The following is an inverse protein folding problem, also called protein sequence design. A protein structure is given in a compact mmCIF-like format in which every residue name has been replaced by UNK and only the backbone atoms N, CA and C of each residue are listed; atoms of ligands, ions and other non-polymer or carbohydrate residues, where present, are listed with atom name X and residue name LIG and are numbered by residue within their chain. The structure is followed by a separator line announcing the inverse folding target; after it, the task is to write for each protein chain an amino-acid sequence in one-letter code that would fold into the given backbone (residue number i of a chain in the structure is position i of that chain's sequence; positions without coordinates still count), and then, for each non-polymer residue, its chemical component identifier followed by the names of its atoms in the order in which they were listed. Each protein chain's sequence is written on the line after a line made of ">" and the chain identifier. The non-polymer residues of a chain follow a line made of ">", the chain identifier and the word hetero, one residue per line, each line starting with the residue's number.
data_IF_573043541375
#
_entry.id   IF_573043541375
#
_cell.length_a   1.000
_cell.length_b   1.000
_cell.length_c   1.000
_cell.angle_alpha   90.00
_cell.angle_beta   90.00
_cell.angle_gamma   90.00
#
_symmetry.space_group_name_H-M   'P 1'
#
loop_
_entity.id
_entity.type
_entity.pdbx_description
1 polymer ?
#
# COMPACT_ATOMS: atom_id res chain seq x y z
N UNK A 1 11.99 -25.44 -7.02
CA UNK A 1 10.48 -25.55 -7.20
C UNK A 1 9.50 -24.31 -6.99
N UNK A 2 11.12 -23.52 -6.58
CA UNK A 2 10.06 -21.93 -6.59
C UNK A 2 10.25 -21.13 -8.31
N UNK A 3 11.06 -22.01 -9.43
CA UNK A 3 11.07 -21.55 -10.55
C UNK A 3 9.89 -21.49 -11.61
N UNK A 4 8.73 -22.35 -11.01
CA UNK A 4 7.58 -22.88 -11.76
C UNK A 4 6.43 -21.83 -11.47
N UNK A 5 6.02 -21.04 -10.64
CA UNK A 5 5.02 -20.15 -10.40
C UNK A 5 5.02 -18.99 -10.89
N UNK A 6 6.49 -18.43 -11.24
CA UNK A 6 7.44 -17.28 -12.19
C UNK A 6 6.11 -17.43 -13.63
N UNK A 7 6.18 -18.16 -14.09
CA UNK A 7 5.54 -18.36 -15.87
C UNK A 7 4.25 -18.37 -15.85
N UNK A 8 3.28 -17.76 -15.09
CA UNK A 8 1.94 -17.60 -15.22
C UNK A 8 1.21 -15.72 -14.93
N UNK A 9 2.28 -14.98 -14.34
CA UNK A 9 1.85 -14.11 -13.87
C UNK A 9 1.48 -13.01 -15.53
N UNK A 10 1.04 -12.45 -15.52
CA UNK A 10 0.13 -12.00 -17.02
C UNK A 10 1.94 -11.03 -17.40
N UNK A 11 2.16 -10.94 -18.69
CA UNK A 11 3.40 -9.65 -18.54
C UNK A 11 2.78 -8.44 -17.99
N UNK A 12 1.91 -8.13 -18.01
CA UNK A 12 1.27 -6.41 -17.93
C UNK A 12 1.56 -6.14 -16.65
N UNK A 13 1.93 -7.31 -15.01
CA UNK A 13 2.23 -7.23 -14.04
C UNK A 13 3.60 -7.39 -13.64
N UNK A 14 4.51 -7.98 -14.35
CA UNK A 14 6.03 -8.27 -14.39
C UNK A 14 6.25 -6.97 -13.48
N UNK A 15 6.92 -6.85 -12.72
CA UNK A 15 8.17 -5.54 -11.84
C UNK A 15 9.28 -5.71 -13.21
N UNK A 16 9.98 -4.60 -13.89
CA UNK A 16 11.21 -4.84 -14.67
C UNK A 16 12.17 -4.48 -13.62
N UNK A 17 13.29 -5.31 -13.14
CA UNK A 17 14.35 -4.91 -12.44
C UNK A 17 15.35 -4.02 -13.37
N UNK A 18 14.80 -3.18 -14.30
CA UNK A 18 15.73 -2.83 -15.38
C UNK A 18 17.12 -2.07 -15.51
N UNK A 19 18.22 -3.54 -14.94
CA UNK A 19 19.16 -3.91 -14.92
C UNK A 19 19.83 -3.63 -13.67
N UNK A 20 18.67 -3.88 -12.89
CA UNK A 20 19.18 -3.63 -11.76
C UNK A 20 19.21 -5.15 -10.69
N UNK A 21 20.08 -4.92 -9.92
CA UNK A 21 20.71 -6.77 -9.42
C UNK A 21 19.58 -6.88 -8.55
N UNK A 22 18.39 -5.31 -7.97
CA UNK A 22 18.01 -5.38 -6.67
C UNK A 22 16.37 -4.15 -6.81
N UNK A 23 15.00 -4.85 -6.78
CA UNK A 23 14.02 -3.76 -6.67
C UNK A 23 14.44 -2.96 -5.32
N UNK A 24 13.65 -1.80 -6.01
CA UNK A 24 14.08 -1.11 -5.02
C UNK A 24 12.30 -0.44 -4.63
N UNK A 25 11.86 -0.22 -3.45
CA UNK A 25 10.63 0.26 -3.03
C UNK A 25 10.87 1.31 -2.87
N UNK A 26 10.34 2.61 -2.99
CA UNK A 26 10.49 3.74 -2.47
C UNK A 26 9.03 4.25 -1.92
N UNK A 27 8.99 5.09 -0.75
CA UNK A 27 7.91 5.80 0.09
C UNK A 27 8.51 7.31 0.94
N UNK A 28 7.71 7.98 1.59
CA UNK A 28 8.31 9.11 2.12
C UNK A 28 9.18 8.86 3.49
N UNK A 29 9.76 9.88 3.61
CA UNK A 29 10.72 9.83 4.88
C UNK A 29 9.72 10.83 5.69
N UNK A 30 10.26 10.45 7.23
CA UNK A 30 9.44 11.23 8.25
C UNK A 30 8.35 10.13 8.97
N UNK A 31 7.20 10.99 9.62
CA UNK A 31 6.42 10.41 10.65
C UNK A 31 5.51 9.03 9.38
N UNK A 32 5.88 7.59 10.37
CA UNK A 32 5.03 6.81 9.54
C UNK A 32 3.59 6.71 9.68
N UNK A 33 2.81 6.37 8.80
CA UNK A 33 1.20 6.23 8.62
C UNK A 33 1.23 4.76 8.39
N UNK A 34 -0.15 4.49 8.68
CA UNK A 34 -0.76 3.27 8.25
C UNK A 34 -0.93 2.99 6.88
N UNK A 35 -1.16 3.78 6.43
CA UNK A 35 -1.25 3.79 4.36
C UNK A 35 0.63 2.88 3.89
N UNK A 36 1.17 3.85 3.92
CA UNK A 36 2.57 3.68 3.69
C UNK A 36 3.06 2.22 4.15
N UNK A 37 3.15 2.42 5.77
CA UNK A 37 3.20 0.92 6.25
C UNK A 37 2.51 -0.32 6.03
N UNK A 38 1.47 -0.28 5.33
CA UNK A 38 0.65 -1.35 4.98
C UNK A 38 1.11 -1.58 3.13
N UNK A 39 1.44 -0.38 2.26
CA UNK A 39 1.69 -0.51 1.12
C UNK A 39 3.13 -1.62 1.17
N UNK A 40 4.04 -0.99 1.59
CA UNK A 40 4.93 -1.29 1.83
C UNK A 40 4.74 -2.91 2.22
N UNK A 41 4.66 -3.24 3.60
CA UNK A 41 4.12 -4.68 3.66
C UNK A 41 3.38 -5.85 2.38
N UNK A 42 2.51 -5.09 1.87
CA UNK A 42 2.10 -5.79 0.57
C UNK A 42 2.57 -6.38 -0.08
N UNK A 43 3.54 -5.05 -0.37
CA UNK A 43 4.57 -4.99 -1.90
C UNK A 43 5.36 -6.47 -1.41
N UNK A 44 6.04 -6.47 0.02
CA UNK A 44 7.09 -7.54 0.15
C UNK A 44 6.62 -8.61 0.20
N UNK A 45 4.96 -9.02 0.32
CA UNK A 45 4.56 -10.38 -0.13
C UNK A 45 4.45 -10.83 -1.49
N UNK A 46 5.12 -9.90 -2.38
CA UNK A 46 5.17 -10.56 -3.96
C UNK A 46 6.55 -10.79 -3.94
N UNK A 47 6.53 -11.95 -4.37
CA UNK A 47 7.76 -12.99 -4.50
C UNK A 47 9.29 -12.28 -5.48
N UNK A 48 8.81 -11.16 -6.50
CA UNK A 48 9.31 -10.01 -7.06
C UNK A 48 10.38 -8.86 -6.11
N UNK A 49 9.71 -8.63 -5.16
CA UNK A 49 9.64 -7.71 -3.90
C UNK A 49 10.12 -7.96 -2.90
N UNK A 50 10.20 -9.26 -2.61
CA UNK A 50 10.41 -10.00 -1.32
C UNK A 50 11.44 -9.48 -0.90
N UNK A 51 13.20 -9.58 -1.44
CA UNK A 51 14.22 -8.84 -1.54
C UNK A 51 14.59 -7.73 -1.74
N UNK A 52 13.20 -6.70 -1.77
CA UNK A 52 13.46 -5.06 -2.42
C UNK A 52 14.07 -4.74 -1.23
N UNK A 53 14.94 -3.54 -1.82
CA UNK A 53 15.56 -2.52 -0.86
C UNK A 53 14.24 -1.44 -0.85
N UNK A 54 13.96 -0.91 0.48
CA UNK A 54 13.56 0.33 1.06
C UNK A 54 14.24 1.60 1.45
N UNK A 55 13.53 2.26 0.42
CA UNK A 55 14.63 3.73 0.46
C UNK A 55 13.07 4.76 0.80
N UNK A 56 13.20 5.81 1.81
CA UNK A 56 12.58 6.33 2.66
C UNK A 56 13.00 7.77 2.19
N UNK A 57 12.30 8.70 1.42
CA UNK A 57 12.84 9.95 0.74
C UNK A 57 11.42 10.60 0.47
N UNK A 58 12.09 12.15 0.14
CA UNK A 58 10.94 13.05 -0.73
C UNK A 58 11.82 13.88 -1.73
N UNK A 59 12.88 12.88 -2.08
CA UNK A 59 14.22 13.41 -3.00
C UNK A 59 13.12 13.11 -4.39
N UNK A 60 13.17 14.03 -5.56
CA UNK A 60 13.19 13.75 -6.57
C UNK A 60 13.53 12.40 -6.87
N UNK A 61 14.89 12.96 -7.09
CA UNK A 61 15.86 11.81 -8.20
C UNK A 61 16.09 10.88 -7.71
N UNK A 62 15.56 10.78 -6.22
CA UNK A 62 15.64 9.27 -5.54
C UNK A 62 14.57 8.46 -5.68
N UNK A 63 13.59 9.33 -5.86
CA UNK A 63 12.09 8.53 -6.39
C UNK A 63 12.19 8.12 -7.55
N UNK A 64 12.75 8.89 -8.47
CA UNK A 64 13.03 8.48 -9.75
C UNK A 64 12.85 7.27 -10.06
N UNK A 65 14.35 6.65 -9.04
CA UNK A 65 15.01 5.32 -9.48
C UNK A 65 13.85 4.47 -8.43
N UNK A 66 13.18 4.58 -7.92
CA UNK A 66 12.37 3.59 -7.26
C UNK A 66 11.56 2.49 -8.48
N UNK A 67 12.08 1.81 -8.58
CA UNK A 67 11.41 0.12 -8.59
C UNK A 67 9.56 0.56 -9.10
N UNK A 68 8.66 0.55 -7.59
CA UNK A 68 7.85 0.60 -7.43
C UNK A 68 7.84 1.99 -6.17
N UNK A 69 6.93 2.71 -6.55
CA UNK A 69 6.89 3.87 -5.47
C UNK A 69 5.11 3.82 -4.93
N UNK A 70 5.36 4.45 -3.80
CA UNK A 70 3.81 4.06 -3.00
C UNK A 70 4.16 5.72 -1.86
N UNK A 71 3.28 6.34 -2.36
CA UNK A 71 2.71 7.28 -1.01
C UNK A 71 3.16 8.92 -0.93
N UNK A 72 4.35 8.62 -2.39
CA UNK A 72 5.15 9.57 -2.74
C UNK A 72 5.02 10.02 -3.73
N UNK A 73 5.61 11.38 -4.49
CA UNK A 73 5.76 11.87 -5.37
C UNK A 73 4.76 12.84 -6.33
N UNK A 74 3.68 12.54 -5.71
CA UNK A 74 2.41 12.74 -6.29
C UNK A 74 2.07 12.45 -7.93
N UNK A 75 2.12 11.01 -8.24
CA UNK A 75 1.89 10.24 -9.48
C UNK A 75 0.97 8.74 -8.95
N UNK A 76 0.26 8.66 -10.03
CA UNK A 76 -0.74 7.69 -10.08
C UNK A 76 -0.69 7.17 -11.43
N UNK A 77 0.33 6.57 -11.84
CA UNK A 77 0.79 5.87 -12.46
C UNK A 77 0.78 3.80 -13.07
N UNK A 78 0.03 3.25 -13.07
CA UNK A 78 0.27 1.58 -12.60
C UNK A 78 0.73 1.34 -13.74
N UNK A 79 1.30 1.32 -14.81
CA UNK A 79 1.81 1.57 -15.76
C UNK A 79 3.38 1.61 -15.70
N UNK A 80 3.73 2.56 -14.81
CA UNK A 80 5.10 3.19 -13.76
C UNK A 80 4.79 2.49 -12.96
N UNK A 81 4.71 1.54 -12.08
CA UNK A 81 4.82 1.45 -10.65
C UNK A 81 4.43 2.61 -9.77
N UNK A 82 3.73 3.69 -10.12
CA UNK A 82 3.56 4.66 -9.12
C UNK A 82 2.21 4.89 -8.54
N UNK A 83 2.24 4.92 -6.93
CA UNK A 83 0.91 4.31 -6.33
C UNK A 83 0.83 5.38 -5.28
N UNK A 84 1.09 6.85 -5.62
CA UNK A 84 0.60 7.61 -4.77
C UNK A 84 -0.97 8.47 -5.15
N UNK A 85 -1.47 8.93 -3.79
CA UNK A 85 -3.31 9.43 -4.08
C UNK A 85 -2.94 10.40 -3.29
N UNK A 86 -1.98 11.66 -3.47
CA UNK A 86 -1.94 13.03 -3.34
C UNK A 86 -2.62 14.02 -4.38
N UNK A 87 -2.75 13.34 -5.59
CA UNK A 87 -2.95 14.91 -6.54
C UNK A 87 -3.90 15.34 -6.75
N UNK A 88 -4.48 16.29 -6.73
CA UNK A 88 -5.36 16.83 -6.94
C UNK A 88 -6.21 16.40 -7.93
N UNK A 89 -7.74 16.28 -7.83
CA UNK A 89 -8.36 15.24 -8.35
C UNK A 89 -8.40 14.25 -9.09
N UNK A 90 -7.58 13.51 -7.48
CA UNK A 90 -7.68 12.15 -7.50
C UNK A 90 -8.70 11.04 -6.64
N UNK A 91 -9.50 10.72 -7.23
CA UNK A 91 -10.55 10.00 -6.89
C UNK A 91 -10.83 8.69 -7.02
N UNK A 92 -9.76 7.61 -7.77
CA UNK A 92 -9.89 6.45 -7.52
C UNK A 92 -10.95 5.68 -6.65
N UNK A 93 -11.62 4.79 -6.59
CA UNK A 93 -12.17 3.91 -5.81
C UNK A 93 -11.46 2.43 -6.02
N UNK A 94 -12.04 1.77 -5.51
CA UNK A 94 -11.32 0.01 -5.21
C UNK A 94 -12.72 -0.75 -6.81
N UNK A 95 -13.84 -0.22 -6.34
CA UNK A 95 -14.60 -0.57 -7.52
C UNK A 95 -15.76 0.11 -7.77
N UNK A 96 -17.02 0.30 -8.44
CA UNK A 96 -18.22 1.03 -8.61
C UNK A 96 -19.07 0.77 -7.79
N UNK A 97 -18.82 -0.13 -6.55
CA UNK A 97 -19.59 -0.29 -5.62
C UNK A 97 -19.36 0.48 -4.06
N UNK A 98 -17.98 0.57 -3.96
CA UNK A 98 -17.11 1.45 -3.41
C UNK A 98 -17.12 2.90 -3.62
N UNK A 99 -16.98 3.68 -2.42
CA UNK A 99 -17.37 5.39 -2.52
C UNK A 99 -15.48 5.83 -1.49
N UNK A 100 -15.51 4.94 -0.87
CA UNK A 100 -14.17 5.21 -0.27
C UNK A 100 -13.09 5.46 -1.45
N UNK A 101 -12.11 6.85 -1.25
CA UNK A 101 -10.98 7.33 -1.90
C UNK A 101 -10.23 6.17 -1.64
N UNK A 102 -9.20 5.69 -2.19
CA UNK A 102 -8.20 4.63 -2.32
C UNK A 102 -7.00 5.50 -1.91
N UNK A 103 -6.38 5.04 -0.37
CA UNK A 103 -4.76 5.52 -0.21
C UNK A 103 -3.93 4.96 -1.16
N UNK A 104 -2.58 4.83 -0.47
CA UNK A 104 -1.40 3.96 -1.48
C UNK A 104 -1.78 2.50 -0.86
N UNK A 105 -1.91 1.84 0.03
CA UNK A 105 -2.28 1.13 0.41
C UNK A 105 -3.25 0.15 -0.43
N UNK A 106 -4.70 1.32 -0.61
CA UNK A 106 -5.88 0.47 -1.60
C UNK A 106 -5.03 0.25 -2.63
N UNK A 107 -4.75 1.07 -3.37
CA UNK A 107 -3.70 1.61 -4.63
C UNK A 107 -3.38 -0.12 -4.92
N UNK A 108 -2.30 -0.35 -3.60
CA UNK A 108 -1.36 -1.45 -3.69
C UNK A 108 -2.20 -2.66 -3.84
N UNK A 109 -3.44 -2.99 -2.78
CA UNK A 109 -4.53 -3.92 -2.97
C UNK A 109 -5.04 -4.07 -4.14
N UNK A 110 -5.68 -2.57 -4.85
CA UNK A 110 -6.66 -2.90 -6.05
C UNK A 110 -5.54 -3.57 -6.91
N UNK A 111 -4.55 -3.19 -7.69
CA UNK A 111 -3.25 -3.86 -7.98
C UNK A 111 -2.54 -5.13 -7.94
N UNK A 112 -2.34 -5.57 -6.42
CA UNK A 112 -1.84 -6.77 -6.30
C UNK A 112 -2.35 -7.53 -5.71
N UNK A 113 -3.40 -7.36 -4.71
CA UNK A 113 -4.05 -7.77 -3.91
C UNK A 113 -4.42 -9.65 -4.47
N UNK A 114 -4.45 -9.68 -5.74
CA UNK A 114 -4.65 -10.79 -6.18
C UNK A 114 -3.68 -11.63 -6.22
N UNK A 115 -3.03 -11.06 -6.38
CA UNK A 115 -0.82 -11.98 -7.09
C UNK A 115 -0.53 -12.26 -5.58
N UNK A 116 -0.82 -11.26 -4.47
CA UNK A 116 -0.57 -11.15 -3.13
C UNK A 116 -1.21 -12.41 -2.61
N UNK A 117 -2.61 -12.99 -2.63
CA UNK A 117 -3.32 -13.82 -2.26
C UNK A 117 -2.84 -15.23 -3.05
N UNK A 118 -2.63 -15.06 -4.38
CA UNK A 118 -2.07 -16.43 -5.20
C UNK A 118 -0.47 -16.67 -4.11
N UNK A 119 0.00 -15.97 -4.63
CA UNK A 119 1.92 -16.47 -3.54
C UNK A 119 1.56 -17.07 -2.21
N UNK A 120 0.75 -16.25 -1.53
CA UNK A 120 0.63 -16.44 0.55
C UNK A 120 -0.20 -17.93 -0.01
N UNK A 121 -1.63 -17.93 -0.74
CA UNK A 121 -1.51 -19.38 -0.84
C UNK A 121 -1.33 -20.11 -1.43
N UNK A 122 -0.41 -20.31 -2.10
CA UNK A 122 0.68 -20.90 -2.62
C UNK A 122 -0.47 -21.88 -3.85
N UNK A 123 -1.13 -20.75 -4.80
CA UNK A 123 -1.92 -21.27 -5.56
C UNK A 123 -2.13 -20.46 -6.56
N UNK A 124 -2.81 -21.19 -7.86
CA UNK A 124 -2.94 -20.84 -9.23
C UNK A 124 -3.68 -18.71 -9.08
N UNK A 125 -3.59 -17.70 -10.09
CA UNK A 125 -4.20 -16.95 -10.40
C UNK A 125 -5.46 -17.12 -10.50
N UNK A 126 -5.94 -18.25 -11.22
CA UNK A 126 -7.58 -18.35 -11.18
C UNK A 126 -8.07 -19.58 -10.44
N UNK A 127 -7.54 -19.36 -9.20
CA UNK A 127 -8.21 -20.57 -8.04
C UNK A 127 -9.54 -19.27 -7.99
N UNK A 128 -10.43 -20.24 -7.92
CA UNK A 128 -11.93 -19.81 -7.10
C UNK A 128 -12.12 -19.09 -6.16
N UNK A 129 -11.13 -19.32 -4.97
CA UNK A 129 -11.24 -18.47 -3.60
C UNK A 129 -10.97 -17.23 -3.82
N UNK A 130 -9.84 -16.88 -4.90
CA UNK A 130 -9.10 -15.49 -5.10
C UNK A 130 -9.76 -14.29 -4.75
N UNK A 131 -11.61 -14.08 -5.60
CA UNK A 131 -12.17 -12.99 -5.92
C UNK A 131 -12.69 -12.83 -4.52
N UNK A 132 -13.43 -13.87 -4.30
CA UNK A 132 -13.81 -13.12 -2.98
C UNK A 132 -13.07 -12.96 -1.48
N UNK A 133 -11.77 -13.45 -1.78
CA UNK A 133 -10.75 -13.36 -0.54
C UNK A 133 -10.19 -11.87 -0.60
N UNK A 134 -10.02 -11.57 -2.04
CA UNK A 134 -9.93 -10.15 -2.34
C UNK A 134 -10.60 -8.79 -2.75
N UNK A 135 -11.98 -9.56 -2.02
CA UNK A 135 -12.81 -8.81 -1.82
C UNK A 135 -13.22 -8.26 -0.25
N UNK A 136 -12.78 -9.31 0.22
CA UNK A 136 -13.71 -9.73 1.53
C UNK A 136 -12.24 -9.19 2.40
N UNK A 137 -10.89 -9.20 2.14
CA UNK A 137 -9.90 -8.29 2.90
C UNK A 137 -10.12 -6.92 2.43
N UNK A 138 -10.35 -6.20 1.19
CA UNK A 138 -10.97 -5.05 0.98
C UNK A 138 -11.99 -4.41 2.46
N UNK A 139 -12.75 -4.91 2.06
CA UNK A 139 -14.48 -4.43 3.00
C UNK A 139 -13.79 -4.57 4.29
N UNK A 140 -13.15 -5.80 4.67
CA UNK A 140 -13.17 -5.93 6.42
C UNK A 140 -11.77 -5.18 6.90
N UNK A 141 -10.82 -5.04 5.99
CA UNK A 141 -9.52 -4.59 6.39
C UNK A 141 -8.91 -2.99 5.81
N UNK A 142 -8.72 -3.26 4.39
CA UNK A 142 -8.24 -1.96 3.57
C UNK A 142 -8.93 -0.86 3.48
N UNK A 143 -10.17 -0.90 3.45
CA UNK A 143 -10.89 0.18 3.03
C UNK A 143 -11.63 1.19 4.59
N UNK A 144 -10.83 0.90 5.27
CA UNK A 144 -10.76 1.30 6.28
C UNK A 144 -9.17 1.96 6.79
N UNK A 145 -8.45 1.63 6.32
CA UNK A 145 -6.72 2.35 6.21
C UNK A 145 -7.07 3.13 4.92
N UNK A 146 -7.58 3.26 3.83
CA UNK A 146 -8.26 4.44 2.85
C UNK A 146 -9.08 5.44 3.55
N UNK A 147 -10.09 4.92 4.58
CA UNK A 147 -10.98 5.91 5.23
C UNK A 147 -10.22 6.91 6.07
N UNK A 148 -9.57 6.15 6.99
CA UNK A 148 -8.77 7.08 8.14
C UNK A 148 -7.51 7.96 7.27
N UNK A 149 -6.62 7.21 6.37
CA UNK A 149 -6.15 8.33 5.54
C UNK A 149 -6.32 9.60 4.72
N UNK A 150 -7.60 9.02 4.20
CA UNK A 150 -8.31 10.19 3.10
C UNK A 150 -9.20 11.03 4.26
N UNK A 151 -9.17 10.72 5.68
CA UNK A 151 -9.81 11.50 6.91
C UNK A 151 -11.38 11.73 6.62
N UNK A 152 -12.12 10.38 5.55
CA UNK A 152 -13.30 10.24 5.75
C UNK A 152 -13.64 9.93 7.15
N UNK A 153 -15.01 10.42 7.75
CA UNK A 153 -15.48 10.06 8.77
C UNK A 153 -16.27 8.54 8.96
N UNK A 154 -15.92 7.79 9.76
CA UNK A 154 -16.27 7.05 10.17
C UNK A 154 -17.87 6.84 10.52
N UNK A 155 -18.52 7.94 10.62
CA UNK A 155 -20.55 7.94 10.97
C UNK A 155 -20.23 9.75 10.74
N UNK A 156 -20.75 9.84 9.32
CA UNK A 156 -20.90 10.76 8.42
C UNK A 156 -22.28 11.72 8.78
N UNK A 157 -22.47 12.59 9.48
CA UNK A 157 -23.54 13.59 9.79
C UNK A 157 -23.50 13.73 11.22
N UNK A 158 -22.69 12.64 11.93
CA UNK A 158 -22.86 13.10 13.62
C UNK A 158 -21.69 13.83 14.42
N UNK A 159 -21.76 15.16 14.97
CA UNK A 159 -20.90 16.02 15.04
C UNK A 159 -20.59 15.42 16.58
N UNK A 160 -21.47 14.75 17.69
CA UNK A 160 -21.15 14.38 19.03
C UNK A 160 -19.71 13.63 18.67
N UNK A 161 -19.15 14.14 19.75
CA UNK A 161 -17.80 13.49 20.60
C UNK A 161 -18.14 11.71 20.73
N UNK A 162 -17.21 10.83 20.82
CA UNK A 162 -17.49 9.46 20.91
C UNK A 162 -17.37 9.32 22.33
N UNK A 163 -18.37 8.51 22.54
CA UNK A 163 -18.46 8.40 24.67
C UNK A 163 -16.96 7.97 25.30
N UNK A 164 -16.17 7.10 24.09
CA UNK A 164 -14.71 6.54 24.52
C UNK A 164 -13.78 6.80 23.84
N UNK A 165 -13.03 7.22 23.78
CA UNK A 165 -11.12 6.82 23.34
C UNK A 165 -10.78 5.54 22.64
N UNK A 166 -11.37 5.82 21.46
CA UNK A 166 -10.48 4.14 21.06
C UNK A 166 -8.97 4.58 20.01
N UNK A 167 -7.86 4.13 20.54
CA UNK A 167 -6.90 3.93 19.87
C UNK A 167 -6.18 2.90 19.64
N UNK A 168 -6.68 1.95 19.35
CA UNK A 168 -6.52 0.73 19.06
C UNK A 168 -6.73 -0.19 17.55
N UNK A 169 -7.25 0.79 16.75
CA UNK A 169 -7.03 0.57 15.25
C UNK A 169 -5.34 0.59 14.89
N UNK A 170 -5.27 0.09 13.41
CA UNK A 170 -3.84 -0.08 13.30
C UNK A 170 -3.00 1.48 12.80
N UNK A 171 -3.68 2.11 12.77
CA UNK A 171 -3.22 3.69 12.22
C UNK A 171 -3.12 4.02 14.02
N UNK A 172 -3.31 4.15 14.74
CA UNK A 172 -2.96 4.27 15.95
C UNK A 172 -1.68 3.73 16.61
N UNK A 173 -1.99 2.40 16.39
CA UNK A 173 -0.98 1.64 17.22
C UNK A 173 0.26 2.43 16.13
N UNK A 174 0.58 2.41 14.83
CA UNK A 174 1.45 2.81 14.03
C UNK A 174 1.75 4.41 14.42
N UNK A 175 0.98 4.65 14.75
CA UNK A 175 1.49 6.60 15.23
C UNK A 175 2.11 6.10 16.53
N UNK A 176 1.91 5.65 17.52
CA UNK A 176 2.35 5.35 18.40
C UNK A 176 3.81 4.46 18.41
N UNK A 177 4.43 4.30 17.13
CA UNK A 177 5.57 3.72 17.22
C UNK A 177 6.56 4.92 16.38
N UNK A 178 5.68 5.96 16.68
CA UNK A 178 6.67 7.26 15.79
C UNK A 178 7.39 7.32 17.02
N UNK A 179 8.46 8.17 16.80
CA UNK A 179 9.38 9.19 17.78
C UNK A 179 8.22 9.97 18.59
N UNK A 180 8.82 10.20 20.04
CA UNK A 180 7.76 11.20 20.58
C UNK A 180 8.15 12.57 20.49
N UNK A 181 7.76 13.69 20.83
CA UNK A 181 8.43 15.16 21.05
C UNK A 181 9.19 15.32 21.73
N UNK A 182 10.01 14.47 22.75
CA UNK A 182 10.85 14.64 23.25
C UNK A 182 11.99 13.49 23.30
N UNK A 183 11.86 12.64 21.99
CA UNK A 183 12.68 11.72 21.54
C UNK A 183 13.44 12.50 20.66
N UNK A 184 15.16 12.02 20.59
CA UNK A 184 15.68 12.08 19.16
C UNK A 184 15.19 11.35 18.35
N UNK A 185 14.97 12.11 17.01
CA UNK A 185 14.88 11.28 15.88
C UNK A 185 15.48 11.91 14.66
N UNK A 186 15.79 10.73 14.18
CA UNK A 186 16.85 10.83 12.37
C UNK A 186 16.30 9.95 11.80
N UNK A 187 15.51 10.86 10.64
CA UNK A 187 14.77 10.43 9.40
C UNK A 187 15.57 8.96 8.88
N UNK A 188 17.12 8.78 9.04
CA UNK A 188 17.88 7.67 8.86
C UNK A 188 17.69 6.34 9.46
N UNK A 189 16.54 6.05 10.62
CA UNK A 189 16.77 5.10 11.69
C UNK A 189 14.83 4.83 11.18
#
# INVERSE_FOLDING_TARGET
>A
IFRWIWRRMSDAKRIKLEGRERPVIVTHSGTFHADEALAVHLLTKLPALADAELVRTRDPAEIAKGTVVVDVGAEYSPSAHRYDHHQRGFFETFDAEHKTKLSSAGLVWKHFGKDILAAHMQCADSDERIPTLYRKMYDDFVEAIDGHDNGIPLYPGISDPPAYRSRTDLSSRISFMNPRWNETWDDAD
#
